data_IF_274873349378
#
_entry.id   IF_274873349378
#
_cell.length_a   1.000
_cell.length_b   1.000
_cell.length_c   1.000
_cell.angle_alpha   90.00
_cell.angle_beta   90.00
_cell.angle_gamma   90.00
#
_symmetry.space_group_name_H-M   'P 1'
#
loop_
_entity.id
_entity.type
_entity.pdbx_description
1 polymer ?
#
# COMPACT_ATOMS: atom_id res chain seq x y z
N UNK A 1 1.45 7.02 -5.26
CA UNK A 1 -0.46 7.74 -5.16
C UNK A 1 -0.66 8.16 -3.60
N UNK A 2 -0.59 9.23 -3.26
CA UNK A 2 -1.24 9.37 -2.19
C UNK A 2 -2.78 9.58 -1.42
N UNK A 3 -3.47 9.50 -0.34
CA UNK A 3 -4.51 9.61 -0.22
C UNK A 3 -5.35 8.29 -0.18
N UNK A 4 -4.77 7.23 -0.32
CA UNK A 4 -5.19 5.84 -0.47
C UNK A 4 -6.14 5.12 0.99
N UNK A 5 -6.91 4.68 0.73
CA UNK A 5 -7.71 4.84 2.15
C UNK A 5 -7.06 3.25 2.84
N UNK A 6 -6.29 2.49 2.21
CA UNK A 6 -5.59 1.31 3.05
C UNK A 6 -6.26 -0.09 2.32
N UNK A 7 -7.33 0.28 1.21
CA UNK A 7 -7.58 -0.98 0.93
C UNK A 7 -7.91 -1.17 -0.37
N UNK A 8 -7.32 -2.42 -0.99
CA UNK A 8 -7.30 -3.05 -2.38
C UNK A 8 -7.65 -4.10 -3.01
N UNK A 9 -8.53 -4.37 -4.14
CA UNK A 9 -9.15 -5.63 -4.89
C UNK A 9 -8.33 -5.95 -6.08
N UNK A 10 -7.82 -6.86 -5.95
CA UNK A 10 -7.78 -7.49 -7.21
C UNK A 10 -8.61 -8.69 -7.70
N UNK A 11 -9.35 -8.68 -9.03
CA UNK A 11 -10.15 -9.80 -9.19
C UNK A 11 -9.70 -10.67 -10.24
N UNK A 12 -9.52 -11.96 -10.18
CA UNK A 12 -8.98 -12.67 -11.46
C UNK A 12 -10.22 -13.73 -12.06
N UNK A 13 -10.63 -12.87 -12.97
CA UNK A 13 -12.19 -13.49 -13.42
C UNK A 13 -12.04 -14.98 -13.95
N UNK A 14 -10.78 -15.33 -14.93
CA UNK A 14 -10.93 -16.58 -15.35
C UNK A 14 -10.19 -17.65 -14.18
N UNK A 15 -9.82 -17.49 -12.98
CA UNK A 15 -9.72 -17.84 -12.42
C UNK A 15 -10.61 -18.69 -11.26
N UNK A 16 -12.01 -17.53 -10.77
CA UNK A 16 -12.84 -17.40 -10.26
C UNK A 16 -12.52 -16.77 -8.71
N UNK A 17 -11.49 -16.24 -8.73
CA UNK A 17 -10.64 -15.88 -7.49
C UNK A 17 -10.38 -14.25 -7.36
N UNK A 18 -10.37 -13.61 -6.19
CA UNK A 18 -9.57 -12.48 -5.94
C UNK A 18 -9.07 -12.29 -4.52
N UNK A 19 -8.26 -11.02 -4.32
CA UNK A 19 -7.59 -10.92 -3.50
C UNK A 19 -7.71 -9.86 -2.91
N UNK A 20 -8.22 -9.66 -1.63
CA UNK A 20 -8.03 -8.87 -0.81
C UNK A 20 -7.05 -7.99 -0.12
N UNK A 21 -6.55 -6.96 -0.30
CA UNK A 21 -5.70 -6.08 0.42
C UNK A 21 -5.84 -5.14 1.69
N UNK A 22 -5.69 -5.26 2.59
CA UNK A 22 -6.09 -3.94 4.18
C UNK A 22 -5.02 -3.86 4.45
N UNK A 23 -4.56 -2.64 4.61
CA UNK A 23 -3.45 -2.08 5.16
C UNK A 23 -3.94 -0.97 6.61
N UNK A 24 -2.89 -1.43 7.65
CA UNK A 24 -3.47 -0.35 8.66
C UNK A 24 -3.59 1.68 7.91
N UNK A 25 -3.54 1.99 9.20
CA UNK A 25 -4.13 3.68 8.79
C UNK A 25 -2.67 4.06 8.77
N UNK A 26 -1.56 3.88 9.17
CA UNK A 26 -0.08 3.65 8.75
C UNK A 26 0.58 4.32 7.56
N UNK A 27 -0.43 3.02 6.16
CA UNK A 27 0.06 3.01 5.06
C UNK A 27 -0.99 4.07 4.10
N UNK A 28 -0.28 5.07 4.23
CA UNK A 28 -1.42 6.06 3.65
C UNK A 28 -1.10 6.24 2.29
N UNK A 29 0.40 6.18 1.44
CA UNK A 29 0.55 5.81 -0.14
C UNK A 29 0.51 4.03 -0.43
N UNK A 30 0.35 4.41 -1.52
CA UNK A 30 0.03 3.28 -2.89
C UNK A 30 1.05 2.81 -3.83
N UNK A 31 1.84 2.71 -4.37
CA UNK A 31 3.27 2.14 -5.46
C UNK A 31 2.07 1.06 -6.16
N UNK A 32 1.96 1.61 -7.12
CA UNK A 32 1.05 0.42 -8.35
C UNK A 32 2.06 -0.11 -9.33
N UNK A 33 2.56 -1.18 -9.94
CA UNK A 33 3.17 -1.30 -11.27
C UNK A 33 2.36 -2.31 -12.09
N UNK A 34 2.08 -2.23 -13.11
CA UNK A 34 1.44 -3.57 -13.86
C UNK A 34 2.22 -2.90 -15.45
N UNK A 35 2.79 -3.39 -15.63
CA UNK A 35 3.44 -3.57 -17.21
C UNK A 35 2.65 -4.94 -18.08
N UNK A 36 2.01 -4.57 -19.08
CA UNK A 36 1.51 -5.75 -19.76
C UNK A 36 2.07 -6.76 -20.44
N UNK A 37 2.99 -6.43 -20.66
CA UNK A 37 4.05 -7.69 -21.45
C UNK A 37 4.65 -8.17 -20.25
N UNK A 38 4.51 -7.95 -19.06
CA UNK A 38 4.82 -9.02 -17.84
C UNK A 38 3.45 -9.85 -17.15
N UNK A 39 3.75 -10.72 -16.61
CA UNK A 39 3.09 -12.23 -16.21
C UNK A 39 2.12 -11.60 -14.71
N UNK A 40 2.78 -10.37 -13.86
CA UNK A 40 2.70 -10.54 -12.67
C UNK A 40 2.38 -8.69 -12.73
N UNK A 41 1.91 -8.17 -11.66
CA UNK A 41 1.62 -6.72 -10.94
C UNK A 41 2.23 -6.71 -9.59
N UNK A 42 2.01 -5.45 -9.44
CA UNK A 42 2.71 -5.39 -7.95
C UNK A 42 2.13 -4.08 -7.20
N UNK A 43 1.05 -4.55 -6.08
CA UNK A 43 0.42 -3.79 -5.26
C UNK A 43 1.30 -3.38 -3.99
N UNK A 44 1.78 -1.90 -3.45
CA UNK A 44 2.68 -1.84 -2.48
C UNK A 44 2.44 -0.61 -1.62
N UNK A 45 1.54 -0.83 -0.33
CA UNK A 45 1.39 -0.31 0.50
C UNK A 45 2.53 0.30 1.13
N UNK A 46 2.58 1.47 0.86
CA UNK A 46 3.66 2.58 1.53
C UNK A 46 3.38 3.67 2.58
N UNK A 47 4.29 3.79 3.38
CA UNK A 47 4.01 4.62 5.13
C UNK A 47 3.92 6.30 4.56
N UNK A 48 4.95 5.97 3.28
CA UNK A 48 5.93 7.77 2.84
C UNK A 48 5.57 7.74 1.38
N UNK A 49 5.39 9.22 0.91
CA UNK A 49 5.07 9.04 -0.84
C UNK A 49 6.37 8.89 -1.36
N UNK A 50 6.85 8.71 -2.34
CA UNK A 50 7.91 8.92 -3.71
C UNK A 50 8.76 9.98 -2.95
N UNK A 51 10.05 9.53 -2.77
CA UNK A 51 10.71 10.60 -2.97
C UNK A 51 10.74 11.80 -1.45
N UNK A 52 9.84 11.31 -0.93
CA UNK A 52 9.33 12.31 0.65
C UNK A 52 10.40 12.99 1.34
N UNK A 53 11.76 11.97 1.51
CA UNK A 53 12.88 12.68 2.17
C UNK A 53 13.74 13.34 1.53
N UNK A 54 13.50 13.46 0.21
CA UNK A 54 14.55 14.55 -1.12
C UNK A 54 13.44 15.55 -0.67
N UNK A 55 12.63 16.05 -0.25
CA UNK A 55 11.81 17.51 0.02
C UNK A 55 12.51 17.87 1.48
N UNK A 56 12.66 17.36 2.11
CA UNK A 56 13.51 18.35 3.37
C UNK A 56 12.49 18.92 4.79
N UNK A 57 11.11 18.34 4.56
CA UNK A 57 10.17 18.82 5.14
C UNK A 57 9.69 17.01 5.62
N UNK A 58 9.42 17.22 6.66
CA UNK A 58 9.37 15.23 7.50
C UNK A 58 8.42 15.51 8.11
N UNK A 59 8.02 16.76 8.55
CA UNK A 59 6.53 17.00 9.20
C UNK A 59 5.43 16.81 8.90
N UNK A 60 5.75 16.98 7.70
CA UNK A 60 4.23 16.97 6.58
C UNK A 60 3.12 15.67 6.58
N UNK A 61 2.56 15.65 7.06
CA UNK A 61 1.14 14.55 7.45
C UNK A 61 1.12 13.69 5.98
N UNK A 62 1.29 14.33 4.73
CA UNK A 62 0.69 14.48 3.88
C UNK A 62 1.88 13.55 2.87
N UNK A 63 3.15 13.70 3.22
CA UNK A 63 4.07 12.98 3.31
C UNK A 63 4.18 11.48 3.50
N UNK A 64 4.07 11.27 5.06
CA UNK A 64 3.95 9.83 5.25
C UNK A 64 5.43 9.80 6.32
N UNK A 65 6.40 10.32 6.17
CA UNK A 65 7.35 10.33 6.79
C UNK A 65 7.61 9.94 8.93
N UNK A 66 7.81 8.93 8.46
CA UNK A 66 7.42 8.62 10.46
C UNK A 66 9.27 8.45 10.88
N UNK A 67 9.44 9.85 11.55
CA UNK A 67 10.18 9.83 12.60
C UNK A 67 10.71 9.62 13.52
N UNK A 68 11.42 8.83 14.22
CA UNK A 68 11.20 7.85 15.41
C UNK A 68 12.21 8.88 16.06
N UNK A 69 12.30 9.02 17.58
CA UNK A 69 13.40 9.50 18.67
C UNK A 69 13.80 8.22 19.69
N UNK A 70 14.80 8.38 20.64
CA UNK A 70 14.96 7.34 21.13
C UNK A 70 14.33 6.32 21.65
N UNK A 71 13.82 5.27 21.36
CA UNK A 71 13.03 4.17 22.18
C UNK A 71 11.51 4.13 21.54
N UNK A 72 11.54 5.29 20.34
CA UNK A 72 10.46 5.12 20.14
C UNK A 72 10.22 4.13 18.48
N UNK A 73 8.59 3.45 18.47
CA UNK A 73 8.68 2.37 17.49
C UNK A 73 7.69 2.84 16.63
N UNK A 74 7.32 2.29 15.42
CA UNK A 74 6.18 2.64 14.78
C UNK A 74 5.72 1.24 14.20
N UNK A 75 4.83 0.51 13.61
CA UNK A 75 4.31 -0.24 13.28
C UNK A 75 3.04 -0.66 12.47
N UNK A 76 2.41 -1.53 11.76
CA UNK A 76 1.96 -1.61 10.35
C UNK A 76 1.38 -2.80 10.61
N UNK A 77 0.04 -3.53 9.44
CA UNK A 77 -0.04 -5.02 9.41
C UNK A 77 -0.65 -4.63 7.86
N UNK A 78 -0.34 -5.58 7.34
CA UNK A 78 -1.07 -5.66 5.97
C UNK A 78 -1.60 -7.77 6.05
N UNK A 79 -2.93 -7.06 5.80
CA UNK A 79 -3.55 -8.27 5.38
C UNK A 79 -3.77 -9.00 3.79
N UNK A 80 -3.62 -10.24 3.48
CA UNK A 80 -3.62 -10.79 2.29
C UNK A 80 -4.85 -11.66 2.25
N UNK A 81 -6.32 -11.07 1.91
CA UNK A 81 -7.14 -12.57 1.89
C UNK A 81 -7.66 -12.73 0.69
N UNK A 82 -7.41 -14.08 0.07
CA UNK A 82 -7.42 -14.57 -1.01
C UNK A 82 -9.33 -14.93 -0.58
N UNK A 83 -10.26 -14.67 -1.76
CA UNK A 83 -11.32 -15.07 -2.00
C UNK A 83 -12.23 -15.25 -2.96
N UNK A 84 -13.24 -16.40 -3.03
CA UNK A 84 -14.03 -16.52 -4.53
C UNK A 84 -14.69 -15.80 -4.62
N UNK A 85 -14.94 -15.75 -6.31
CA UNK A 85 -15.60 -14.87 -6.65
C UNK A 85 -16.80 -15.38 -7.00
N UNK A 86 -17.93 -14.90 -6.83
CA UNK A 86 -19.70 -14.97 -6.71
C UNK A 86 -19.63 -15.24 -8.70
N UNK A 87 -20.58 -16.57 -8.68
CA UNK A 87 -20.81 -16.64 -10.41
C UNK A 87 -21.82 -15.82 -10.54
#
# INVERSE_FOLDING_TARGET
YGGWGGEAIIRFPSRGVGLRITADPVFRHLMLYADPTKPFLCIEPQTNASGAFNRGRWDDPEEGVIVLGPGESAAGAVSFMPFALQS
#
